data_IF_052171069760
#
_entry.id   IF_052171069760
#
_cell.length_a   1.000
_cell.length_b   1.000
_cell.length_c   1.000
_cell.angle_alpha   90.00
_cell.angle_beta   90.00
_cell.angle_gamma   90.00
#
_symmetry.space_group_name_H-M   'P 1'
#
loop_
_entity.id
_entity.type
_entity.pdbx_description
1 polymer ?
#
# COMPACT_ATOMS: atom_id res chain seq x y z
N UNK A 1 -11.36 21.16 30.14
CA UNK A 1 -11.05 20.59 29.04
C UNK A 1 -11.52 21.40 28.10
N UNK A 2 -10.16 22.50 27.26
CA UNK A 2 -10.35 23.37 26.09
C UNK A 2 -10.16 21.74 24.75
N UNK A 3 -11.31 22.06 24.24
CA UNK A 3 -11.04 21.69 22.61
C UNK A 3 -10.00 22.18 21.69
N UNK A 4 -9.22 21.19 21.58
CA UNK A 4 -7.91 21.71 20.75
C UNK A 4 -8.92 21.50 19.14
N UNK A 5 -9.78 22.37 18.89
CA UNK A 5 -10.33 22.64 17.69
C UNK A 5 -9.32 23.60 16.94
N UNK A 6 -8.21 22.90 15.88
CA UNK A 6 -7.24 23.81 15.25
C UNK A 6 -7.82 24.64 14.49
N UNK A 7 -7.99 26.09 14.82
CA UNK A 7 -8.95 27.07 13.94
C UNK A 7 -8.25 27.14 12.68
N UNK A 8 -9.04 26.30 11.84
CA UNK A 8 -9.11 26.74 10.27
C UNK A 8 -8.25 28.66 9.53
N UNK A 9 -9.13 29.43 10.32
CA UNK A 9 -8.67 30.44 10.45
C UNK A 9 -7.95 31.73 11.56
N UNK A 10 -6.99 31.55 12.41
CA UNK A 10 -6.59 31.88 13.52
C UNK A 10 -6.28 33.13 13.34
N UNK A 11 -6.30 33.75 14.42
CA UNK A 11 -6.47 35.46 14.60
C UNK A 11 -5.20 35.74 15.14
N UNK A 12 -4.32 36.14 13.88
CA UNK A 12 -2.73 36.56 14.20
C UNK A 12 -2.88 37.78 14.55
N UNK A 13 -3.85 39.02 14.78
CA UNK A 13 -3.48 40.11 14.95
C UNK A 13 -4.57 40.77 15.87
N UNK A 14 -4.33 40.89 17.11
CA UNK A 14 -4.81 41.71 18.15
C UNK A 14 -5.47 42.98 18.02
N UNK A 15 -6.66 42.29 18.04
CA UNK A 15 -8.02 43.40 18.09
C UNK A 15 -8.65 43.36 19.85
N UNK A 16 -8.62 44.37 20.27
CA UNK A 16 -9.46 44.60 21.30
C UNK A 16 -10.62 45.09 21.47
N UNK A 17 -11.63 43.88 21.34
CA UNK A 17 -12.89 43.66 21.34
C UNK A 17 -13.25 44.40 22.46
N UNK A 18 -13.11 45.74 23.42
CA UNK A 18 -13.34 46.12 24.62
C UNK A 18 -14.78 47.32 24.27
N UNK A 19 -15.99 46.69 24.47
CA UNK A 19 -16.62 47.94 25.01
C UNK A 19 -16.92 49.19 24.28
N UNK A 20 -16.51 49.48 24.00
CA UNK A 20 -16.76 51.39 23.19
C UNK A 20 -17.01 51.37 21.43
N UNK A 21 -18.54 50.56 21.46
CA UNK A 21 -19.22 50.76 20.06
C UNK A 21 -19.88 51.76 19.67
N UNK A 22 -19.05 52.97 19.78
CA UNK A 22 -19.36 54.47 19.69
C UNK A 22 -18.88 55.15 18.71
N UNK A 23 -19.07 55.28 17.17
CA UNK A 23 -18.42 55.80 16.61
C UNK A 23 -16.85 55.68 16.14
N UNK A 24 -16.40 54.15 15.18
CA UNK A 24 -15.91 54.68 14.11
C UNK A 24 -16.72 54.80 12.57
N UNK A 25 -16.12 56.00 12.17
CA UNK A 25 -17.04 57.01 10.87
C UNK A 25 -16.20 55.54 10.07
N UNK A 26 -16.76 55.44 9.37
CA UNK A 26 -16.40 54.53 8.06
C UNK A 26 -15.91 55.25 6.74
N UNK A 27 -16.19 56.32 6.59
CA UNK A 27 -16.12 57.25 5.47
C UNK A 27 -14.65 58.19 5.28
N UNK A 28 -13.84 57.86 6.44
CA UNK A 28 -12.42 58.46 6.63
C UNK A 28 -11.09 57.61 6.17
N UNK A 29 -10.27 57.76 6.08
CA UNK A 29 -9.31 56.84 6.05
C UNK A 29 -8.50 56.84 7.30
N UNK A 30 -8.31 55.77 7.78
CA UNK A 30 -7.80 55.09 9.34
C UNK A 30 -6.52 55.45 9.78
N UNK A 31 -6.81 56.49 11.05
CA UNK A 31 -5.64 56.78 11.46
C UNK A 31 -4.32 56.20 12.05
N UNK A 32 -4.47 54.82 12.48
CA UNK A 32 -4.51 53.93 13.37
C UNK A 32 -4.10 52.60 12.66
N UNK A 33 -3.80 51.66 12.87
CA UNK A 33 -3.79 50.12 12.66
C UNK A 33 -5.05 49.42 13.13
N UNK A 34 -5.40 49.90 14.77
CA UNK A 34 -6.66 49.06 15.49
C UNK A 34 -7.97 49.60 14.69
N UNK A 35 -8.01 50.80 14.17
CA UNK A 35 -8.89 51.59 13.43
C UNK A 35 -9.06 50.81 11.77
N UNK A 36 -7.95 50.47 11.19
CA UNK A 36 -8.09 50.08 10.05
C UNK A 36 -8.57 48.40 10.17
N UNK A 37 -8.03 48.11 11.63
CA UNK A 37 -8.61 46.29 11.33
C UNK A 37 -9.85 46.39 11.98
N UNK A 38 -10.29 47.38 12.68
CA UNK A 38 -11.75 47.40 13.09
C UNK A 38 -12.91 47.47 11.53
N UNK A 39 -12.65 48.92 10.69
CA UNK A 39 -12.96 48.89 9.66
C UNK A 39 -13.37 47.87 8.51
N UNK A 40 -12.24 46.99 8.81
CA UNK A 40 -11.99 45.91 7.90
C UNK A 40 -12.98 44.84 8.78
N UNK A 41 -13.45 44.54 9.90
CA UNK A 41 -13.66 43.41 10.36
C UNK A 41 -15.50 44.05 9.85
N UNK A 42 -15.85 45.44 10.30
CA UNK A 42 -17.34 45.33 9.62
C UNK A 42 -17.39 45.66 8.49
N UNK A 43 -16.63 45.86 7.55
CA UNK A 43 -16.97 45.79 6.35
C UNK A 43 -17.05 44.31 5.53
N UNK A 44 -16.32 43.09 6.24
CA UNK A 44 -16.13 42.08 6.19
C UNK A 44 -17.72 41.60 6.92
N UNK A 45 -18.09 41.42 7.86
CA UNK A 45 -19.28 41.19 8.29
C UNK A 45 -20.57 41.61 7.41
N UNK A 46 -20.38 43.24 6.61
CA UNK A 46 -21.43 43.59 6.13
C UNK A 46 -21.20 42.97 4.55
N UNK A 47 -20.40 41.85 4.23
CA UNK A 47 -20.30 40.94 2.85
C UNK A 47 -20.66 39.82 3.14
N UNK A 48 -21.67 38.91 2.11
CA UNK A 48 -22.06 37.86 2.88
C UNK A 48 -21.02 36.75 2.51
N UNK A 49 -20.88 36.10 3.80
CA UNK A 49 -20.17 35.01 3.85
C UNK A 49 -19.61 34.07 2.87
N UNK A 50 -20.70 33.65 1.96
CA UNK A 50 -20.61 32.64 0.88
C UNK A 50 -20.77 33.35 -0.38
N UNK A 51 -20.41 33.58 -1.17
CA UNK A 51 -20.64 34.19 -2.85
C UNK A 51 -20.53 32.97 -3.82
N UNK A 52 -21.55 32.56 -4.76
CA UNK A 52 -21.88 31.66 -5.46
C UNK A 52 -21.99 32.22 -7.05
N UNK A 53 -20.21 32.20 -8.01
CA UNK A 53 -20.92 32.91 -9.05
C UNK A 53 -21.36 31.75 -10.25
N UNK A 54 -22.15 31.99 -10.96
CA UNK A 54 -22.86 31.34 -11.94
C UNK A 54 -21.48 31.21 -13.36
N UNK A 55 -21.68 29.79 -13.51
CA UNK A 55 -20.63 29.49 -14.51
C UNK A 55 -21.06 28.50 -15.52
N UNK A 56 -21.11 29.03 -17.23
CA UNK A 56 -21.25 28.04 -17.88
C UNK A 56 -21.21 26.89 -17.45
N UNK A 57 -21.52 25.50 -17.12
CA UNK A 57 -21.15 24.53 -17.39
C UNK A 57 -20.57 23.61 -18.87
N UNK A 58 -21.31 24.27 -19.66
CA UNK A 58 -21.09 23.92 -21.44
C UNK A 58 -19.25 23.74 -21.58
N UNK A 59 -18.62 24.86 -21.11
CA UNK A 59 -17.66 25.81 -21.44
C UNK A 59 -16.06 24.19 -20.82
N UNK A 60 -16.87 24.03 -19.24
CA UNK A 60 -16.15 23.39 -18.53
C UNK A 60 -16.25 21.17 -19.19
N UNK A 61 -16.72 20.70 -19.84
CA UNK A 61 -17.58 19.80 -19.71
C UNK A 61 -16.46 19.07 -20.99
N UNK A 62 -15.99 19.75 -21.86
CA UNK A 62 -15.14 19.71 -22.88
C UNK A 62 -13.75 19.24 -22.33
N UNK A 63 -13.15 19.64 -21.21
CA UNK A 63 -11.79 19.76 -20.80
C UNK A 63 -11.42 18.68 -19.67
N UNK A 64 -12.37 17.77 -19.30
CA UNK A 64 -12.06 16.94 -18.18
C UNK A 64 -11.18 15.91 -18.61
N UNK A 65 -10.77 15.83 -17.77
CA UNK A 65 -8.92 14.80 -17.70
C UNK A 65 -10.04 13.38 -17.34
N UNK A 66 -9.42 12.35 -17.75
CA UNK A 66 -9.69 11.00 -17.37
C UNK A 66 -9.04 10.85 -16.45
N UNK A 67 -10.06 10.48 -14.97
CA UNK A 67 -9.45 9.59 -13.67
C UNK A 67 -8.79 8.37 -14.29
N UNK A 68 -7.91 7.82 -14.47
CA UNK A 68 -7.54 5.98 -14.63
C UNK A 68 -7.72 5.32 -13.82
N UNK A 69 -8.45 4.74 -13.11
CA UNK A 69 -9.26 3.77 -12.10
C UNK A 69 -8.37 2.48 -12.82
N UNK A 70 -7.62 1.94 -12.01
CA UNK A 70 -7.10 0.77 -11.83
C UNK A 70 -7.95 -0.28 -11.61
N UNK A 71 -8.03 -1.48 -12.90
CA UNK A 71 -9.18 -2.29 -12.68
C UNK A 71 -9.10 -3.60 -11.37
N UNK A 72 -10.24 -3.72 -11.37
CA UNK A 72 -10.07 -5.03 -10.15
C UNK A 72 -9.73 -6.38 -10.18
N UNK A 73 -9.49 -7.21 -9.48
CA UNK A 73 -9.67 -8.46 -9.93
C UNK A 73 -10.85 -9.21 -11.09
N UNK A 74 -10.20 -10.08 -11.92
CA UNK A 74 -11.30 -10.56 -12.30
C UNK A 74 -12.17 -11.47 -11.70
N UNK A 75 -13.33 -12.11 -11.96
CA UNK A 75 -14.06 -12.68 -11.68
C UNK A 75 -13.77 -14.24 -11.60
N UNK A 76 -13.90 -15.38 -10.62
CA UNK A 76 -13.52 -16.61 -11.09
C UNK A 76 -13.76 -17.18 -11.90
N UNK A 77 -13.92 -17.86 -12.95
CA UNK A 77 -14.36 -18.88 -13.88
C UNK A 77 -15.70 -19.60 -13.14
N UNK A 78 -16.62 -20.21 -13.99
CA UNK A 78 -17.85 -20.75 -13.33
C UNK A 78 -17.36 -22.39 -12.49
N UNK A 79 -16.97 -22.75 -11.41
CA UNK A 79 -16.65 -24.01 -10.82
C UNK A 79 -14.90 -23.56 -10.39
N UNK A 80 -14.22 -22.24 -10.84
CA UNK A 80 -12.54 -22.16 -10.66
C UNK A 80 -13.09 -21.31 -8.82
N UNK A 81 -14.11 -21.03 -8.17
CA UNK A 81 -13.56 -20.39 -6.97
C UNK A 81 -13.74 -21.17 -5.82
N UNK A 82 -12.95 -21.25 -4.88
CA UNK A 82 -13.07 -22.02 -3.63
C UNK A 82 -14.29 -21.59 -2.72
N UNK A 83 -14.40 -22.52 -2.49
CA UNK A 83 -16.31 -22.84 -1.25
C UNK A 83 -15.37 -21.73 0.29
N UNK A 84 -16.63 -20.57 0.68
CA UNK A 84 -16.39 -20.11 1.78
C UNK A 84 -15.68 -20.64 2.99
N UNK A 85 -16.60 -22.04 3.55
CA UNK A 85 -15.95 -22.91 4.47
C UNK A 85 -14.17 -23.09 4.08
N UNK A 86 -13.87 -23.64 2.79
CA UNK A 86 -11.96 -23.49 2.75
C UNK A 86 -11.90 -21.99 2.51
N UNK A 87 -12.18 -21.00 2.42
CA UNK A 87 -11.78 -20.02 2.90
C UNK A 87 -11.25 -19.36 4.06
N UNK A 88 -12.09 -19.52 5.15
CA UNK A 88 -12.06 -19.53 6.46
C UNK A 88 -11.11 -20.38 6.98
N UNK A 89 -11.19 -21.41 6.57
CA UNK A 89 -10.27 -22.50 7.27
C UNK A 89 -8.71 -21.37 6.80
N UNK A 90 -7.95 -21.03 5.38
CA UNK A 90 -6.94 -20.73 4.69
C UNK A 90 -6.70 -19.22 5.86
N UNK A 91 -7.83 -18.50 6.51
CA UNK A 91 -8.07 -17.36 7.13
C UNK A 91 -7.40 -17.67 8.63
N UNK A 92 -7.82 -18.66 9.08
CA UNK A 92 -7.13 -18.95 10.37
C UNK A 92 -5.96 -20.18 10.10
N UNK A 93 -5.60 -20.59 9.39
CA UNK A 93 -4.02 -21.35 9.44
C UNK A 93 -3.10 -20.28 8.97
N UNK A 94 -3.25 -18.65 8.13
CA UNK A 94 -2.76 -18.13 7.85
C UNK A 94 -2.19 -17.09 8.96
N UNK A 95 -3.37 -17.10 10.17
CA UNK A 95 -3.17 -16.28 11.22
C UNK A 95 -2.69 -16.95 12.13
N UNK A 96 -2.28 -17.98 12.38
CA UNK A 96 -1.61 -19.08 12.98
C UNK A 96 0.03 -19.18 12.67
N UNK A 97 0.20 -19.15 11.41
CA UNK A 97 1.46 -18.99 11.16
C UNK A 97 1.57 -18.00 11.45
N UNK A 98 1.35 -16.77 11.56
CA UNK A 98 1.38 -14.82 11.71
C UNK A 98 2.11 -15.43 13.06
N UNK A 99 0.85 -15.70 13.84
CA UNK A 99 1.34 -15.83 15.05
C UNK A 99 2.95 -16.81 14.83
N UNK A 100 2.99 -17.61 15.08
CA UNK A 100 3.75 -18.26 14.66
C UNK A 100 5.29 -17.47 14.36
N UNK A 101 5.47 -17.10 13.30
CA UNK A 101 6.17 -16.00 13.15
C UNK A 101 6.78 -14.84 13.89
N UNK A 102 5.78 -14.33 14.23
CA UNK A 102 5.86 -13.46 15.40
C UNK A 102 6.57 -13.80 16.88
N UNK A 103 5.88 -14.77 17.17
CA UNK A 103 6.27 -15.21 18.62
C UNK A 103 7.79 -15.90 18.39
N UNK A 104 8.26 -16.28 17.35
CA UNK A 104 9.72 -16.91 17.39
C UNK A 104 10.29 -16.29 16.78
N UNK A 105 10.14 -14.65 16.28
CA UNK A 105 10.91 -13.87 15.44
C UNK A 105 12.11 -13.54 16.37
N UNK A 106 11.94 -13.55 17.62
CA UNK A 106 12.98 -12.76 18.55
C UNK A 106 14.33 -14.03 18.24
N UNK A 107 13.76 -15.34 18.71
CA UNK A 107 14.45 -16.63 18.61
C UNK A 107 15.10 -16.44 17.48
N UNK A 108 14.61 -16.43 15.95
CA UNK A 108 15.88 -16.81 14.78
C UNK A 108 16.24 -15.41 14.72
N UNK A 109 15.88 -14.54 14.93
CA UNK A 109 16.97 -13.06 14.97
C UNK A 109 17.94 -13.38 15.53
N UNK A 110 18.08 -13.82 16.62
CA UNK A 110 19.68 -14.29 17.16
C UNK A 110 20.20 -15.62 16.68
N UNK A 111 19.55 -16.42 15.94
CA UNK A 111 20.40 -17.27 15.26
C UNK A 111 20.98 -16.80 14.10
N UNK A 112 22.38 -16.75 13.97
CA UNK A 112 23.49 -17.16 12.72
C UNK A 112 22.64 -18.09 11.89
N UNK A 113 22.84 -17.61 10.68
CA UNK A 113 22.19 -18.59 9.29
C UNK A 113 23.37 -19.54 9.07
N UNK A 114 22.84 -20.76 8.76
CA UNK A 114 23.92 -22.04 8.38
C UNK A 114 25.13 -21.35 7.91
N UNK A 115 26.24 -21.34 7.38
CA UNK A 115 27.36 -21.44 7.19
C UNK A 115 27.11 -21.53 5.30
N UNK A 116 26.29 -22.36 4.86
CA UNK A 116 26.08 -22.05 3.15
C UNK A 116 24.80 -21.07 3.02
N UNK A 117 24.27 -20.46 3.59
CA UNK A 117 23.46 -19.49 3.39
C UNK A 117 24.43 -17.95 3.39
N UNK A 118 24.35 -17.66 2.31
CA UNK A 118 24.95 -16.31 1.95
C UNK A 118 23.87 -15.53 1.00
N UNK A 119 23.22 -14.48 2.11
CA UNK A 119 22.45 -13.82 1.06
C UNK A 119 22.34 -12.27 -0.10
N UNK A 120 21.88 -12.21 -1.00
CA UNK A 120 22.28 -10.96 -1.62
C UNK A 120 22.27 -9.80 -1.29
N UNK A 121 22.99 -8.91 -1.76
CA UNK A 121 22.66 -7.34 -1.35
C UNK A 121 21.05 -7.01 -1.61
N UNK A 122 20.54 -5.51 -0.64
CA UNK A 122 19.20 -5.51 -0.74
C UNK A 122 19.30 -4.63 -2.29
N UNK A 123 20.18 -3.92 -3.10
CA UNK A 123 20.22 -3.54 -4.45
C UNK A 123 20.70 -4.74 -5.23
N UNK A 124 20.15 -5.87 -4.92
CA UNK A 124 20.57 -7.11 -6.30
C UNK A 124 19.53 -7.92 -6.58
N UNK A 125 18.63 -7.17 -7.02
CA UNK A 125 17.44 -8.03 -7.66
C UNK A 125 17.28 -9.07 -8.16
N UNK A 126 18.83 -9.64 -8.94
CA UNK A 126 18.93 -10.86 -9.94
C UNK A 126 19.54 -11.54 -8.90
N UNK A 127 19.98 -11.46 -7.68
CA UNK A 127 20.92 -12.05 -6.60
C UNK A 127 19.71 -12.60 -5.91
N UNK A 128 18.84 -11.58 -5.79
CA UNK A 128 17.57 -12.43 -5.13
C UNK A 128 16.30 -13.43 -5.50
N UNK A 129 16.77 -12.81 -7.08
CA UNK A 129 15.57 -14.13 -8.24
C UNK A 129 16.43 -15.16 -7.96
N UNK A 130 17.47 -15.30 -8.04
CA UNK A 130 18.29 -16.42 -8.17
C UNK A 130 18.43 -17.23 -6.67
N UNK A 131 18.39 -16.90 -5.45
CA UNK A 131 18.19 -17.26 -4.57
C UNK A 131 17.11 -17.59 -3.88
N UNK A 132 15.93 -16.77 -4.84
CA UNK A 132 14.35 -17.55 -3.71
C UNK A 132 14.21 -18.84 -4.86
N UNK A 133 14.04 -18.84 -6.59
CA UNK A 133 13.80 -19.66 -7.15
C UNK A 133 15.09 -20.80 -7.52
N UNK A 134 16.04 -20.62 -7.47
CA UNK A 134 17.34 -21.39 -7.59
C UNK A 134 17.42 -21.41 -8.92
N UNK A 135 18.74 -21.23 -9.48
CA UNK A 135 19.41 -20.99 -10.65
C UNK A 135 18.81 -21.80 -11.53
N UNK A 136 18.31 -23.39 -11.44
CA UNK A 136 17.48 -23.58 -12.17
C UNK A 136 16.10 -23.45 -13.05
N UNK A 137 15.54 -22.72 -12.10
CA UNK A 137 14.08 -22.26 -12.18
C UNK A 137 14.64 -20.78 -12.95
N UNK A 138 15.31 -19.60 -12.34
CA UNK A 138 15.84 -19.06 -12.38
C UNK A 138 16.43 -18.37 -14.18
N UNK A 139 17.29 -19.79 -14.89
CA UNK A 139 17.83 -19.51 -16.16
C UNK A 139 17.52 -20.45 -16.80
N UNK A 140 16.00 -20.94 -16.90
CA UNK A 140 15.82 -21.84 -17.87
C UNK A 140 16.19 -22.94 -18.36
N UNK A 141 16.63 -24.49 -17.76
CA UNK A 141 17.18 -25.51 -18.08
C UNK A 141 18.47 -25.20 -19.22
N UNK A 142 19.04 -24.34 -18.95
CA UNK A 142 20.80 -23.84 -19.47
C UNK A 142 21.70 -22.77 -19.00
N UNK A 143 22.36 -23.45 -17.69
CA UNK A 143 23.77 -23.21 -18.21
C UNK A 143 24.47 -23.79 -16.61
N UNK A 144 25.62 -24.27 -17.29
CA UNK A 144 26.84 -24.68 -16.36
C UNK A 144 26.79 -23.89 -14.83
N UNK A 145 27.25 -24.21 -13.99
CA UNK A 145 27.49 -23.87 -12.80
C UNK A 145 29.07 -22.68 -13.32
N UNK A 146 28.63 -21.04 -12.78
CA UNK A 146 29.94 -20.41 -12.62
C UNK A 146 29.87 -20.09 -11.46
N UNK A 147 31.23 -20.42 -10.74
CA UNK A 147 31.85 -19.90 -9.65
C UNK A 147 31.72 -18.43 -9.68
N UNK A 148 30.43 -17.70 -9.25
CA UNK A 148 30.58 -16.60 -8.70
C UNK A 148 30.75 -16.37 -7.13
N UNK A 149 31.75 -15.87 -6.45
CA UNK A 149 31.41 -15.44 -4.97
C UNK A 149 30.55 -14.22 -5.00
N UNK A 150 29.47 -14.03 -4.43
CA UNK A 150 29.43 -13.39 -3.50
C UNK A 150 29.55 -12.82 -1.76
N UNK A 151 29.92 -11.70 -1.30
CA UNK A 151 30.09 -11.19 -0.06
C UNK A 151 28.55 -10.97 -0.20
N UNK A 152 27.66 -10.99 1.30
CA UNK A 152 27.42 -10.08 2.14
C UNK A 152 26.69 -10.62 3.42
N UNK A 153 26.84 -10.20 5.00
CA UNK A 153 26.28 -10.52 5.86
C UNK A 153 25.47 -9.17 6.00
N UNK A 154 23.76 -9.49 5.97
CA UNK A 154 22.71 -8.77 6.90
C UNK A 154 21.65 -8.78 7.44
N UNK A 155 21.65 -8.73 8.54
CA UNK A 155 20.44 -9.02 9.62
C UNK A 155 18.98 -8.93 8.89
N UNK A 156 18.22 -9.93 9.30
CA UNK A 156 17.06 -10.32 8.47
C UNK A 156 15.86 -9.71 9.70
N UNK A 157 16.40 -8.57 10.05
CA UNK A 157 15.27 -7.57 10.87
C UNK A 157 14.43 -6.46 10.49
N UNK A 158 14.28 -6.69 9.08
CA UNK A 158 14.01 -4.96 8.56
C UNK A 158 12.59 -5.51 7.67
N UNK A 159 11.37 -5.30 7.87
CA UNK A 159 10.05 -5.21 7.17
C UNK A 159 10.65 -4.47 5.62
N UNK A 160 11.19 -3.59 5.89
CA UNK A 160 11.83 -2.97 4.32
C UNK A 160 12.72 -4.38 3.42
N UNK A 161 13.80 -5.02 4.08
CA UNK A 161 13.76 -6.19 2.97
C UNK A 161 12.59 -7.35 2.54
N UNK A 162 11.68 -7.53 3.43
CA UNK A 162 10.50 -8.49 2.84
C UNK A 162 9.56 -7.56 1.80
N UNK A 163 9.36 -6.18 1.43
CA UNK A 163 8.47 -5.80 0.60
C UNK A 163 9.59 -5.70 -0.51
N UNK A 164 11.04 -5.52 -0.33
CA UNK A 164 11.83 -5.19 -1.44
C UNK A 164 11.69 -6.64 -2.15
N UNK A 165 11.91 -7.31 -1.69
CA UNK A 165 11.78 -9.21 -2.11
C UNK A 165 10.71 -9.37 -3.00
N UNK A 166 9.91 -9.13 -2.06
CA UNK A 166 8.63 -9.40 -2.22
C UNK A 166 8.03 -8.59 -3.76
N UNK A 167 8.23 -7.35 -4.11
CA UNK A 167 8.60 -6.72 -5.78
C UNK A 167 9.04 -7.23 -6.71
N UNK A 168 10.34 -7.82 -6.51
CA UNK A 168 11.39 -8.31 -6.82
C UNK A 168 10.74 -9.64 -7.62
N UNK A 169 10.12 -10.57 -6.50
CA UNK A 169 9.20 -11.71 -7.21
C UNK A 169 8.27 -11.13 -7.83
N UNK A 170 7.33 -10.04 -7.60
CA UNK A 170 6.30 -9.81 -8.36
C UNK A 170 6.70 -9.28 -9.57
N UNK A 171 7.64 -8.45 -10.17
CA UNK A 171 7.75 -8.04 -11.17
C UNK A 171 8.59 -9.83 -12.06
N UNK A 172 8.75 -10.77 -11.26
CA UNK A 172 9.57 -11.86 -12.08
C UNK A 172 8.50 -12.50 -12.57
N UNK A 173 7.00 -12.16 -11.91
CA UNK A 173 5.90 -13.09 -11.99
C UNK A 173 5.00 -12.90 -12.94
N UNK A 174 5.43 -11.13 -13.51
CA UNK A 174 4.67 -10.37 -14.65
C UNK A 174 4.76 -11.46 -15.97
N UNK A 175 6.27 -11.71 -15.84
CA UNK A 175 6.50 -12.26 -17.16
C UNK A 175 6.41 -14.21 -17.15
N UNK A 176 6.48 -14.73 -15.66
CA UNK A 176 6.36 -16.03 -15.81
C UNK A 176 5.71 -16.41 -14.97
N UNK A 177 5.01 -18.15 -15.17
CA UNK A 177 3.99 -18.71 -14.78
C UNK A 177 4.33 -18.93 -13.54
N UNK A 178 3.36 -19.57 -12.58
CA UNK A 178 3.38 -19.49 -11.10
C UNK A 178 3.98 -21.08 -10.68
N UNK A 179 5.03 -21.19 -10.25
CA UNK A 179 6.14 -22.02 -9.74
C UNK A 179 5.85 -22.69 -8.28
N UNK A 180 5.60 -23.53 -8.18
CA UNK A 180 5.54 -23.72 -6.83
C UNK A 180 6.50 -23.24 -5.24
N UNK A 181 7.61 -22.82 -6.07
CA UNK A 181 8.58 -22.53 -4.95
C UNK A 181 8.28 -20.90 -4.50
N UNK A 182 7.64 -20.16 -5.81
CA UNK A 182 7.65 -18.98 -5.90
C UNK A 182 6.30 -18.78 -5.17
N UNK A 183 5.74 -19.90 -5.51
CA UNK A 183 4.45 -19.49 -4.47
C UNK A 183 4.58 -19.74 -3.01
N UNK A 184 5.16 -20.36 -2.27
CA UNK A 184 5.62 -21.28 -1.17
C UNK A 184 6.87 -19.12 -0.52
N UNK A 185 7.64 -18.59 -1.55
CA UNK A 185 7.92 -17.55 -1.09
C UNK A 185 7.12 -16.38 -0.99
N UNK A 186 6.32 -16.52 -1.65
CA UNK A 186 5.28 -15.34 -2.11
C UNK A 186 4.55 -15.42 -0.53
N UNK A 187 4.01 -16.79 -0.43
CA UNK A 187 3.00 -16.93 1.02
C UNK A 187 4.28 -16.41 2.19
N UNK A 188 5.36 -17.23 2.46
CA UNK A 188 5.65 -16.81 3.15
C UNK A 188 6.58 -15.26 3.57
N UNK A 189 6.85 -14.75 2.83
CA UNK A 189 6.82 -13.18 2.47
C UNK A 189 5.62 -11.97 2.85
N UNK A 190 3.98 -12.33 2.54
CA UNK A 190 3.04 -12.32 3.04
C UNK A 190 2.91 -12.30 4.26
N UNK A 191 3.35 -13.67 5.18
CA UNK A 191 3.38 -13.90 6.44
C UNK A 191 3.89 -12.85 7.52
N UNK A 192 5.47 -12.59 6.85
CA UNK A 192 6.40 -11.77 7.45
C UNK A 192 5.69 -10.22 7.43
N UNK A 193 5.09 -9.78 6.69
CA UNK A 193 4.20 -8.56 6.60
C UNK A 193 3.66 -7.51 7.60
N UNK A 194 4.27 -7.18 8.55
CA UNK A 194 3.49 -6.71 9.62
C UNK A 194 2.76 -5.62 9.84
N UNK A 195 1.23 -5.28 10.41
CA UNK A 195 0.26 -4.91 10.29
C UNK A 195 0.69 -3.35 11.11
N UNK A 196 0.16 -2.21 10.87
CA UNK A 196 -0.50 -1.62 9.96
C UNK A 196 0.29 -1.28 8.49
N UNK A 197 -0.21 -2.08 7.16
CA UNK A 197 0.73 -2.44 6.26
C UNK A 197 0.98 -0.81 5.34
N UNK A 198 1.97 -0.82 5.19
CA UNK A 198 2.34 0.54 4.15
C UNK A 198 1.62 0.60 3.21
N UNK A 199 0.81 1.76 2.08
CA UNK A 199 -0.03 1.99 1.60
C UNK A 199 0.71 1.74 -0.14
N UNK A 200 2.37 1.01 -0.20
CA UNK A 200 2.93 1.02 -1.15
C UNK A 200 3.13 -1.10 -1.05
N UNK A 201 3.17 -1.26 0.38
CA UNK A 201 2.62 -3.21 -0.07
C UNK A 201 1.14 -3.66 0.02
N UNK A 202 0.08 -2.33 0.15
CA UNK A 202 -1.10 -2.94 -0.41
C UNK A 202 -0.94 -2.69 -1.76
N UNK A 203 -0.27 -1.91 -2.76
CA UNK A 203 -0.53 -1.65 -4.17
C UNK A 203 -0.06 -2.97 -4.30
N UNK A 204 1.34 -3.84 -4.10
CA UNK A 204 2.10 -4.44 -4.62
C UNK A 204 1.22 -6.01 -4.34
N UNK A 205 0.61 -6.11 -3.35
CA UNK A 205 -0.38 -7.33 -3.38
C UNK A 205 -1.52 -7.07 -3.96
N UNK A 206 -2.31 -5.50 -4.31
CA UNK A 206 -3.21 -6.05 -5.35
C UNK A 206 -2.88 -6.14 -6.54
N UNK A 207 -1.51 -5.88 -7.07
CA UNK A 207 -1.28 -6.16 -8.62
C UNK A 207 -0.93 -7.94 -8.61
N UNK A 208 -0.46 -8.56 -7.31
CA UNK A 208 0.16 -9.73 -7.39
C UNK A 208 -0.92 -10.88 -7.71
N UNK A 209 -1.97 -10.11 -6.73
CA UNK A 209 -3.59 -10.68 -7.04
C UNK A 209 -4.30 -10.29 -8.39
N UNK A 210 -4.29 -9.48 -9.08
CA UNK A 210 -4.29 -9.11 -10.05
C UNK A 210 -3.70 -10.26 -11.21
N UNK A 211 -2.71 -10.43 -11.25
CA UNK A 211 -1.78 -11.21 -11.92
C UNK A 211 -2.06 -12.45 -11.79
N UNK A 212 -2.39 -13.25 -10.36
CA UNK A 212 -3.17 -14.13 -9.99
C UNK A 212 -4.19 -14.84 -10.58
N UNK A 213 -5.35 -13.83 -10.95
CA UNK A 213 -6.60 -14.05 -11.19
C UNK A 213 -6.63 -13.55 -13.07
N UNK A 214 -5.66 -13.19 -13.47
CA UNK A 214 -5.45 -13.24 -15.03
C UNK A 214 -5.17 -14.75 -15.01
N UNK A 215 -4.51 -15.35 -14.55
CA UNK A 215 -3.61 -16.71 -14.73
C UNK A 215 -4.73 -17.63 -14.64
N UNK A 216 -5.54 -17.54 -13.28
CA UNK A 216 -6.57 -18.20 -13.13
C UNK A 216 -7.70 -18.23 -14.72
N UNK A 217 -8.01 -17.26 -15.31
CA UNK A 217 -8.76 -17.44 -16.55
C UNK A 217 -7.88 -17.72 -17.73
N UNK A 218 -6.65 -18.02 -17.55
CA UNK A 218 -6.13 -19.21 -18.73
C UNK A 218 -6.42 -20.39 -18.28
N UNK A 219 -6.54 -20.95 -17.32
CA UNK A 219 -6.73 -22.53 -16.95
C UNK A 219 -7.83 -22.99 -17.43
N UNK A 220 -7.51 -23.90 -18.11
CA UNK A 220 -8.82 -24.43 -18.99
C UNK A 220 -9.25 -25.91 -17.98
N UNK A 221 -8.28 -26.74 -16.70
CA UNK A 221 -8.84 -27.69 -15.98
C UNK A 221 -9.11 -27.17 -14.55
N UNK A 222 -9.84 -27.72 -13.56
CA UNK A 222 -10.19 -27.58 -12.33
C UNK A 222 -8.93 -28.59 -11.30
N UNK A 223 -8.46 -29.35 -12.35
CA UNK A 223 -7.58 -30.28 -11.67
C UNK A 223 -6.12 -29.84 -11.47
N UNK A 224 -5.86 -28.76 -12.17
CA UNK A 224 -4.50 -27.87 -12.29
C UNK A 224 -4.14 -27.58 -10.85
N UNK A 225 -3.27 -27.89 -10.26
CA UNK A 225 -2.59 -27.54 -8.65
C UNK A 225 -1.87 -26.24 -8.78
N UNK A 226 -1.83 -25.65 -9.52
CA UNK A 226 -1.58 -23.79 -9.65
C UNK A 226 -2.83 -23.65 -9.35
N UNK A 227 -4.31 -24.06 -9.35
CA UNK A 227 -5.40 -23.15 -9.35
C UNK A 227 -5.70 -23.28 -7.73
N UNK A 228 -5.46 -24.13 -7.02
CA UNK A 228 -5.40 -23.66 -5.66
C UNK A 228 -4.51 -22.78 -4.71
N UNK A 229 -3.27 -22.87 -5.05
CA UNK A 229 -2.49 -22.01 -4.84
C UNK A 229 -2.68 -20.09 -5.86
N UNK A 230 -3.28 -20.04 -6.42
CA UNK A 230 -3.88 -18.83 -7.27
C UNK A 230 -4.95 -18.31 -6.35
N UNK A 231 -5.70 -19.67 -6.24
CA UNK A 231 -6.62 -19.02 -5.16
C UNK A 231 -6.46 -18.48 -4.09
N UNK A 232 -5.76 -19.24 -3.33
CA UNK A 232 -4.76 -19.07 -1.72
C UNK A 232 -4.37 -17.51 -1.89
N UNK A 233 -3.36 -17.18 -3.00
CA UNK A 233 -2.93 -15.85 -2.94
C UNK A 233 -3.73 -14.89 -3.19
N UNK A 234 -4.77 -15.12 -3.85
CA UNK A 234 -5.87 -14.18 -4.39
C UNK A 234 -6.91 -13.80 -3.19
N UNK A 235 -7.02 -14.63 -2.27
CA UNK A 235 -7.72 -14.88 -1.01
C UNK A 235 -7.01 -13.83 0.31
N UNK A 236 -5.63 -14.03 -0.06
CA UNK A 236 -4.68 -13.12 1.19
C UNK A 236 -4.66 -12.14 0.89
N UNK A 237 -5.04 -11.39 -0.37
CA UNK A 237 -5.48 -9.96 -0.49
C UNK A 237 -6.29 -9.41 0.04
N UNK A 238 -7.51 -10.69 0.38
CA UNK A 238 -8.49 -9.42 0.65
C UNK A 238 -8.56 -9.54 2.61
N UNK A 239 -7.75 -10.69 2.82
CA UNK A 239 -8.02 -10.06 4.64
C UNK A 239 -7.05 -8.88 5.09
N UNK A 240 -6.06 -8.70 4.54
CA UNK A 240 -5.67 -7.13 4.71
C UNK A 240 -7.17 -5.98 4.27
N UNK A 241 -7.81 -6.36 3.95
CA UNK A 241 -8.79 -5.01 4.03
C UNK A 241 -10.04 -5.35 4.84
N UNK A 242 -10.60 -6.32 5.14
CA UNK A 242 -12.13 -6.46 5.60
C UNK A 242 -12.01 -6.50 7.28
N UNK A 243 -10.60 -6.87 8.01
CA UNK A 243 -10.64 -6.52 9.53
C UNK A 243 -10.17 -4.82 9.56
N UNK A 244 -11.09 -4.23 9.33
CA UNK A 244 -11.11 -2.74 10.14
C UNK A 244 -11.62 -3.25 12.16
#
# INVERSE_FOLDING_TARGET
MKSDVEELMPRLLPVELGQDTEHVDLSGPPRNPQEYLRQVQLEASMCPEVVVAQIDPKKLKKKQTVHVSVTGCHAPPVGFSPSLHWQQQQVSNFSDVRRSITKNRKHWSSQTLDNNVRMPNLTDEEGWKKFCLGERIYLGASACPTDAKPEAELDYSKVSTALMVLDVLISWFEEHELVPQLGCWLYALLACLEKPLLPEAHSSIRQLARRCAQLRSTLESQDDDRLAHLNLLIFLKIFPQTFK
#
